data_IF_298554987708
#
_entry.id   IF_298554987708
#
_cell.length_a   1.000
_cell.length_b   1.000
_cell.length_c   1.000
_cell.angle_alpha   90.00
_cell.angle_beta   90.00
_cell.angle_gamma   90.00
#
_symmetry.space_group_name_H-M   'P 1'
#
loop_
_entity.id
_entity.type
_entity.pdbx_description
1 polymer ?
#
# COMPACT_ATOMS: atom_id res chain seq x y z
N UNK A 1 54.97 -33.77 -37.01
CA UNK A 1 55.66 -32.47 -36.79
C UNK A 1 54.55 -31.88 -36.10
N UNK A 2 54.95 -31.92 -34.76
CA UNK A 2 53.69 -31.39 -33.56
C UNK A 2 53.54 -29.73 -33.49
N UNK A 3 52.27 -29.32 -33.27
CA UNK A 3 52.31 -28.07 -32.52
C UNK A 3 51.32 -28.02 -31.73
N UNK A 4 51.60 -27.94 -30.19
CA UNK A 4 50.95 -27.96 -29.22
C UNK A 4 50.54 -26.15 -28.78
N UNK A 5 49.36 -25.99 -28.67
CA UNK A 5 48.43 -24.91 -28.80
C UNK A 5 48.32 -25.03 -27.14
N UNK A 6 49.29 -24.10 -26.52
CA UNK A 6 48.98 -23.88 -24.93
C UNK A 6 47.79 -22.98 -24.98
N UNK A 7 46.60 -22.92 -23.97
CA UNK A 7 45.78 -22.03 -23.64
C UNK A 7 45.67 -20.80 -23.20
N UNK A 8 45.35 -19.54 -23.45
CA UNK A 8 46.13 -18.74 -22.95
C UNK A 8 45.19 -17.91 -21.19
N UNK A 9 46.58 -18.53 -20.14
CA UNK A 9 46.15 -18.13 -18.53
C UNK A 9 45.56 -16.75 -18.44
N UNK A 10 45.28 -15.83 -19.44
CA UNK A 10 44.91 -14.18 -19.36
C UNK A 10 43.28 -14.35 -18.78
N UNK A 11 42.70 -14.92 -19.85
CA UNK A 11 41.71 -15.33 -20.01
C UNK A 11 40.21 -15.81 -18.30
N UNK A 12 41.37 -16.71 -17.51
CA UNK A 12 41.08 -17.35 -16.50
C UNK A 12 40.88 -16.27 -15.44
N UNK A 13 41.76 -15.18 -15.45
CA UNK A 13 41.70 -14.50 -14.38
C UNK A 13 40.74 -13.48 -14.18
N UNK A 14 40.44 -12.72 -15.72
CA UNK A 14 39.26 -12.09 -15.71
C UNK A 14 38.16 -12.10 -15.22
N UNK A 15 37.87 -13.77 -15.58
CA UNK A 15 36.09 -14.41 -15.38
C UNK A 15 36.17 -14.52 -13.74
N UNK A 16 37.32 -14.87 -13.41
CA UNK A 16 37.43 -14.82 -11.57
C UNK A 16 37.22 -13.91 -10.74
N UNK A 17 37.88 -12.16 -11.64
CA UNK A 17 37.67 -11.35 -10.88
C UNK A 17 36.11 -10.71 -11.11
N UNK A 18 35.35 -11.01 -12.18
CA UNK A 18 34.49 -10.59 -12.27
C UNK A 18 33.30 -11.92 -11.29
N UNK A 19 33.18 -13.11 -11.02
CA UNK A 19 32.59 -13.37 -10.13
C UNK A 19 33.08 -13.26 -8.82
N UNK A 20 33.98 -12.61 -7.97
CA UNK A 20 34.10 -11.93 -6.92
C UNK A 20 33.55 -10.52 -6.60
N UNK A 21 33.85 -10.01 -7.67
CA UNK A 21 33.05 -8.61 -7.66
C UNK A 21 31.31 -8.52 -7.60
N UNK A 22 30.56 -9.71 -7.57
CA UNK A 22 29.04 -9.97 -7.70
C UNK A 22 29.18 -10.30 -6.28
N UNK A 23 29.78 -11.33 -5.81
CA UNK A 23 29.24 -12.06 -4.86
C UNK A 23 30.21 -10.95 -3.40
N UNK A 24 31.05 -10.03 -3.60
CA UNK A 24 31.10 -8.68 -2.53
C UNK A 24 30.39 -8.15 -2.54
N UNK A 25 29.33 -7.66 -3.25
CA UNK A 25 27.98 -6.74 -3.75
C UNK A 25 26.82 -7.10 -2.45
N UNK A 26 26.64 -8.26 -2.49
CA UNK A 26 25.36 -8.92 -1.59
C UNK A 26 25.72 -9.51 -0.27
N UNK A 27 27.07 -9.81 -0.09
CA UNK A 27 27.84 -10.19 1.27
C UNK A 27 27.47 -8.46 1.91
N UNK A 28 27.77 -7.44 1.32
CA UNK A 28 28.39 -5.69 2.09
C UNK A 28 27.21 -5.91 2.16
N UNK A 29 25.37 -5.36 1.65
CA UNK A 29 23.96 -5.36 2.02
C UNK A 29 23.58 -6.09 2.96
N UNK A 30 23.58 -7.29 2.42
CA UNK A 30 23.08 -8.30 4.01
C UNK A 30 24.22 -8.37 5.22
N UNK A 31 25.24 -7.62 5.37
CA UNK A 31 25.94 -7.29 6.93
C UNK A 31 25.19 -6.00 7.49
N UNK A 32 25.25 -5.13 6.26
CA UNK A 32 24.71 -3.80 7.06
C UNK A 32 23.22 -4.20 7.22
N UNK A 33 22.40 -4.65 6.44
CA UNK A 33 20.99 -5.12 7.23
C UNK A 33 20.75 -5.60 8.66
N UNK A 34 22.08 -6.48 8.60
CA UNK A 34 22.40 -8.03 9.47
C UNK A 34 22.72 -6.41 11.01
N UNK A 35 23.58 -5.97 10.78
CA UNK A 35 23.92 -4.55 11.98
C UNK A 35 23.18 -3.92 12.52
N UNK A 36 22.11 -3.15 11.41
CA UNK A 36 21.18 -2.70 11.96
C UNK A 36 19.95 -3.28 12.12
N UNK A 37 19.75 -4.37 11.72
CA UNK A 37 18.22 -5.17 12.52
C UNK A 37 18.08 -5.08 13.69
N UNK A 38 19.03 -5.55 15.27
CA UNK A 38 19.02 -4.94 16.13
C UNK A 38 17.96 -3.52 16.72
N UNK A 39 17.91 -2.48 15.49
CA UNK A 39 17.94 -1.06 15.77
C UNK A 39 16.25 -1.21 15.30
N UNK A 40 15.91 -1.51 14.07
CA UNK A 40 14.57 -2.01 13.31
C UNK A 40 13.87 -2.80 14.83
N UNK A 41 14.36 -4.13 15.03
CA UNK A 41 13.56 -4.85 15.77
C UNK A 41 13.05 -4.13 17.00
N UNK A 42 13.92 -3.16 17.76
CA UNK A 42 13.36 -2.80 19.01
C UNK A 42 12.29 -1.92 18.31
N UNK A 43 12.66 -1.14 18.04
CA UNK A 43 11.52 0.46 17.47
C UNK A 43 10.07 -0.50 16.67
N UNK A 44 10.47 -1.89 16.01
CA UNK A 44 9.31 -2.62 15.38
C UNK A 44 8.30 -3.14 16.68
N UNK A 45 8.84 -3.80 17.83
CA UNK A 45 8.68 -4.28 19.16
C UNK A 45 7.97 -2.89 19.80
N UNK A 46 8.28 -2.07 20.04
CA UNK A 46 7.92 -0.43 20.97
C UNK A 46 6.88 -0.11 19.88
N UNK A 47 6.78 0.29 18.87
CA UNK A 47 5.41 0.44 18.19
C UNK A 47 4.29 -0.65 17.81
N UNK A 48 4.60 -1.11 17.69
CA UNK A 48 3.71 -3.17 17.93
C UNK A 48 2.54 -2.23 19.35
N UNK A 49 3.43 -2.58 20.28
CA UNK A 49 2.76 -2.19 21.84
C UNK A 49 1.99 -0.99 21.70
N UNK A 50 2.28 0.13 21.31
CA UNK A 50 1.67 1.52 21.15
C UNK A 50 1.33 2.09 20.27
N UNK A 51 0.26 1.19 18.70
CA UNK A 51 -0.32 2.04 17.75
C UNK A 51 -1.07 3.14 17.96
N UNK A 52 -1.38 4.03 17.17
CA UNK A 52 -2.03 4.86 16.98
C UNK A 52 -2.38 4.72 16.03
N UNK A 53 -4.42 5.43 15.87
CA UNK A 53 -4.82 5.78 14.73
C UNK A 53 -5.06 6.92 13.77
N UNK A 54 -5.24 6.54 12.43
CA UNK A 54 -5.11 7.26 11.67
C UNK A 54 -5.32 9.28 12.22
N UNK A 55 -4.21 9.99 11.91
CA UNK A 55 -3.95 11.40 11.93
C UNK A 55 -4.30 11.61 13.99
N UNK A 56 -3.78 10.44 14.65
CA UNK A 56 -3.47 10.77 15.86
C UNK A 56 -2.22 10.07 16.13
N UNK A 57 -1.02 9.98 15.38
CA UNK A 57 -0.04 9.13 15.74
C UNK A 57 1.61 10.16 15.83
N UNK A 58 1.07 10.77 16.64
CA UNK A 58 1.27 11.85 17.69
C UNK A 58 2.95 11.44 18.66
N UNK A 59 3.03 10.16 19.04
CA UNK A 59 4.40 9.50 19.68
C UNK A 59 4.87 8.85 18.68
N UNK A 60 4.33 7.66 17.73
CA UNK A 60 4.74 7.19 16.48
C UNK A 60 5.49 8.69 16.01
N UNK A 61 5.04 9.43 15.58
CA UNK A 61 5.99 10.66 14.86
C UNK A 61 7.26 11.21 15.32
N UNK A 62 7.31 11.65 16.92
CA UNK A 62 7.60 12.02 17.79
C UNK A 62 9.12 10.47 17.91
N UNK A 63 8.58 9.91 18.07
CA UNK A 63 9.65 8.51 18.03
C UNK A 63 10.28 8.65 17.09
N UNK A 64 9.74 8.59 15.71
CA UNK A 64 10.73 8.37 14.54
C UNK A 64 11.25 9.46 14.40
N UNK A 65 10.82 10.61 14.26
CA UNK A 65 11.86 11.58 14.26
C UNK A 65 12.65 12.61 15.93
N UNK A 66 13.39 11.40 16.50
CA UNK A 66 14.55 11.39 16.92
C UNK A 66 14.65 10.62 16.87
N UNK A 67 14.58 9.33 16.23
CA UNK A 67 15.72 8.57 15.57
C UNK A 67 16.46 8.78 14.40
N UNK A 68 15.68 9.30 13.40
CA UNK A 68 15.97 10.56 12.14
C UNK A 68 17.20 11.55 12.30
N UNK A 69 16.75 12.06 13.51
CA UNK A 69 17.59 13.46 14.37
C UNK A 69 19.08 12.35 14.98
N UNK A 70 19.21 11.80 15.52
CA UNK A 70 20.08 10.82 16.00
C UNK A 70 20.65 9.99 15.05
N UNK A 71 20.63 9.63 13.53
CA UNK A 71 21.19 9.26 12.82
C UNK A 71 21.42 10.75 11.48
N UNK A 72 21.08 11.55 12.28
CA UNK A 72 21.81 13.31 11.08
C UNK A 72 20.91 13.47 10.02
N UNK A 73 20.04 12.97 10.09
CA UNK A 73 18.77 13.85 9.13
C UNK A 73 18.02 15.21 9.89
N UNK A 74 18.23 15.99 9.03
CA UNK A 74 17.59 17.43 9.11
C UNK A 74 16.03 17.02 9.24
N UNK A 75 15.25 17.12 10.28
CA UNK A 75 13.94 16.74 10.63
C UNK A 75 13.28 17.50 11.13
N UNK A 76 12.17 17.94 9.69
CA UNK A 76 10.49 18.64 10.33
C UNK A 76 9.48 17.65 10.27
N UNK A 77 8.71 18.20 11.26
CA UNK A 77 7.48 17.03 12.18
C UNK A 77 6.61 18.16 11.83
N UNK A 78 5.21 17.49 12.03
CA UNK A 78 3.58 17.86 11.57
C UNK A 78 3.55 18.15 9.91
N UNK A 79 4.22 17.69 8.99
CA UNK A 79 3.73 17.88 7.94
C UNK A 79 2.30 16.90 7.60
N UNK A 80 1.91 17.86 6.95
CA UNK A 80 0.14 17.09 6.75
C UNK A 80 -0.45 16.67 8.20
N UNK A 81 -0.29 17.37 9.26
CA UNK A 81 -0.87 16.95 10.65
C UNK A 81 -0.04 16.37 11.60
N UNK A 82 0.57 15.25 11.20
CA UNK A 82 0.88 13.94 12.33
C UNK A 82 2.31 13.70 11.52
N UNK A 83 2.21 14.18 10.28
CA UNK A 83 3.27 13.56 9.38
C UNK A 83 4.53 13.67 9.57
N UNK A 84 6.26 13.25 9.26
CA UNK A 84 7.65 13.66 9.48
C UNK A 84 8.29 13.76 8.10
N UNK A 85 9.44 14.77 7.70
CA UNK A 85 10.33 14.57 6.66
C UNK A 85 11.50 14.83 7.55
N UNK A 86 12.20 14.12 6.98
CA UNK A 86 13.40 13.56 6.95
C UNK A 86 14.68 13.91 5.55
N UNK A 87 15.58 14.73 5.90
CA UNK A 87 16.14 14.96 4.71
C UNK A 87 17.64 14.69 4.82
N UNK A 88 18.41 13.81 4.21
CA UNK A 88 19.29 13.14 4.53
C UNK A 88 20.45 13.96 3.26
N UNK A 89 21.25 15.01 2.79
CA UNK A 89 22.12 15.64 1.68
C UNK A 89 23.36 14.78 1.90
N UNK A 90 23.51 14.56 0.74
CA UNK A 90 24.84 13.38 0.01
C UNK A 90 25.64 13.90 -1.00
N UNK A 91 26.13 15.05 -1.21
CA UNK A 91 26.28 15.87 -2.78
C UNK A 91 25.34 16.02 -3.93
N UNK A 92 25.98 16.44 -4.92
CA UNK A 92 25.01 16.13 -6.34
C UNK A 92 24.48 15.19 -6.55
N UNK A 93 23.49 14.82 -7.07
CA UNK A 93 22.93 13.82 -7.50
C UNK A 93 21.34 13.72 -7.05
N UNK A 94 20.50 12.81 -7.62
CA UNK A 94 19.00 12.56 -7.57
C UNK A 94 18.66 12.92 -6.19
N UNK A 95 17.17 13.04 -6.03
CA UNK A 95 16.64 13.56 -4.98
C UNK A 95 15.57 12.31 -5.33
N UNK A 96 15.52 11.17 -4.28
CA UNK A 96 14.71 9.98 -3.57
C UNK A 96 14.07 10.29 -2.90
N UNK A 97 12.32 9.90 -2.66
CA UNK A 97 11.85 10.08 -1.62
C UNK A 97 11.43 8.33 -1.16
N UNK A 98 11.93 7.94 -0.13
CA UNK A 98 11.38 6.57 0.67
C UNK A 98 10.32 6.86 1.56
N UNK A 99 8.62 6.31 1.34
CA UNK A 99 7.75 6.51 1.84
C UNK A 99 7.46 5.52 3.06
N UNK A 100 7.45 5.60 4.38
CA UNK A 100 6.52 4.72 5.45
C UNK A 100 5.56 5.33 5.63
N UNK A 101 4.48 4.69 6.39
CA UNK A 101 3.27 4.91 7.28
C UNK A 101 3.07 5.01 8.65
N UNK A 102 2.17 5.81 8.90
CA UNK A 102 2.73 5.88 10.51
C UNK A 102 1.54 4.90 11.37
N UNK A 103 0.26 4.80 10.61
CA UNK A 103 -1.12 4.98 11.25
C UNK A 103 -1.28 3.24 11.59
N UNK A 104 -2.25 3.24 12.45
CA UNK A 104 -2.90 1.73 12.72
C UNK A 104 -4.84 2.13 12.46
N UNK A 105 -5.01 1.08 12.84
CA UNK A 105 -6.15 -0.11 12.58
C UNK A 105 -7.13 0.11 13.72
N UNK A 106 -8.67 0.15 14.11
CA UNK A 106 -9.32 0.31 14.64
C UNK A 106 -9.74 -1.21 15.41
N UNK A 107 -8.37 -2.32 15.65
CA UNK A 107 -8.81 -3.56 15.27
C UNK A 107 -8.26 -4.41 16.54
N UNK A 108 -9.25 -4.58 17.65
CA UNK A 108 -8.70 -5.28 18.60
C UNK A 108 -7.50 -6.60 17.87
N UNK A 109 -6.18 -6.57 18.55
CA UNK A 109 -5.63 -7.77 18.13
C UNK A 109 -5.56 -9.11 19.10
N UNK A 110 -5.87 -10.08 18.36
CA UNK A 110 -6.04 -11.18 18.29
C UNK A 110 -4.63 -12.34 17.80
N UNK A 111 -3.75 -11.54 17.95
CA UNK A 111 -2.52 -12.64 17.57
C UNK A 111 -1.75 -13.88 18.74
N UNK A 112 -2.04 -13.67 20.17
CA UNK A 112 -1.49 -14.17 21.10
C UNK A 112 0.27 -14.24 21.16
N UNK A 113 0.64 -12.89 20.05
CA UNK A 113 1.91 -12.63 20.75
C UNK A 113 2.34 -12.04 21.77
N UNK A 114 3.58 -12.50 22.32
CA UNK A 114 3.45 -11.75 24.03
C UNK A 114 4.24 -10.22 23.59
N UNK A 115 3.80 -9.46 22.52
CA UNK A 115 4.26 -8.27 22.51
C UNK A 115 2.61 -7.60 21.92
N UNK A 116 1.74 -8.29 21.37
CA UNK A 116 0.61 -7.99 21.54
C UNK A 116 0.15 -6.42 21.94
N UNK A 117 -0.54 -5.77 21.12
CA UNK A 117 -1.08 -4.69 21.34
C UNK A 117 -2.20 -4.64 22.39
N UNK A 118 -2.43 -3.91 23.63
CA UNK A 118 -3.46 -3.85 24.53
C UNK A 118 -4.00 -2.36 24.55
N UNK A 119 -3.65 -1.72 23.54
CA UNK A 119 -3.89 -0.64 23.48
C UNK A 119 -5.41 -0.20 23.13
N UNK A 120 -6.46 0.58 24.03
CA UNK A 120 -7.69 1.02 23.54
C UNK A 120 -7.56 2.58 23.44
N UNK A 121 -8.69 3.32 22.35
CA UNK A 121 -8.89 4.38 22.34
C UNK A 121 -10.34 4.46 21.98
N UNK A 122 -11.11 5.66 21.88
CA UNK A 122 -11.89 6.20 20.95
C UNK A 122 -11.53 6.48 19.91
N UNK A 123 -12.26 5.99 18.91
CA UNK A 123 -12.00 6.41 17.52
C UNK A 123 -12.67 8.26 17.02
N UNK A 124 -12.96 8.59 15.92
CA UNK A 124 -13.47 9.68 15.79
C UNK A 124 -15.22 9.47 15.85
N UNK A 125 -16.08 8.96 15.90
CA UNK A 125 -17.34 8.43 15.90
C UNK A 125 -17.36 8.23 17.66
N UNK A 126 -16.55 8.40 18.88
CA UNK A 126 -16.61 8.09 20.03
C UNK A 126 -16.68 6.69 20.38
N UNK A 127 -16.41 5.62 19.73
CA UNK A 127 -16.75 4.08 20.06
C UNK A 127 -15.36 3.77 20.25
N UNK A 128 -15.54 2.76 21.66
CA UNK A 128 -13.96 2.38 22.10
C UNK A 128 -13.65 1.11 21.34
N UNK A 129 -12.38 1.26 21.12
CA UNK A 129 -11.59 0.36 19.46
C UNK A 129 -10.72 0.04 20.67
N UNK A 130 -10.29 -1.28 20.42
CA UNK A 130 -8.69 -1.88 20.43
C UNK A 130 -8.22 -1.24 19.20
N UNK A 131 -6.53 -1.05 19.18
CA UNK A 131 -5.74 0.06 17.85
C UNK A 131 -4.45 -1.18 17.72
N UNK A 132 -3.99 -1.63 16.62
CA UNK A 132 -3.46 -2.63 16.15
C UNK A 132 -2.65 -2.68 14.91
N UNK A 133 -1.72 -2.47 14.81
CA UNK A 133 -1.28 -2.41 13.45
C UNK A 133 -1.21 -3.69 12.41
N UNK A 134 -2.75 -3.67 12.39
CA UNK A 134 -2.98 -4.82 11.33
C UNK A 134 -2.81 -4.76 9.93
N UNK A 135 -2.19 -3.84 9.63
CA UNK A 135 -1.57 -3.28 7.76
C UNK A 135 -0.02 -3.88 7.46
N UNK A 136 0.17 -4.01 8.75
CA UNK A 136 1.86 -4.11 8.67
C UNK A 136 2.68 -2.69 9.24
N UNK A 137 2.07 -1.38 9.07
CA UNK A 137 2.81 -0.55 9.43
C UNK A 137 4.00 -0.40 10.05
N UNK A 138 4.01 -0.92 11.58
CA UNK A 138 5.02 -1.43 12.05
C UNK A 138 6.06 -2.01 11.54
N UNK A 139 5.94 -2.79 10.58
CA UNK A 139 7.21 -3.71 10.58
C UNK A 139 7.78 -2.42 8.95
N UNK A 140 7.15 -1.87 8.03
CA UNK A 140 7.68 -0.74 7.23
C UNK A 140 8.36 0.20 8.15
N UNK A 141 7.90 0.63 9.05
CA UNK A 141 8.28 1.97 9.94
C UNK A 141 9.65 1.28 10.63
N UNK A 142 9.60 -0.01 10.86
CA UNK A 142 11.09 -0.76 11.26
C UNK A 142 12.11 -0.58 10.67
N UNK A 143 11.55 -0.88 8.80
CA UNK A 143 12.72 -1.55 7.84
C UNK A 143 13.13 -0.05 7.13
N UNK A 144 11.96 1.18 7.21
CA UNK A 144 12.86 2.51 6.87
C UNK A 144 13.59 3.09 7.69
N UNK A 145 13.42 2.90 8.98
CA UNK A 145 14.25 3.62 10.11
C UNK A 145 15.54 2.44 10.06
N UNK A 146 15.29 1.12 9.88
CA UNK A 146 16.88 0.43 9.37
C UNK A 146 18.12 0.96 8.12
N UNK A 147 16.73 1.16 7.15
CA UNK A 147 17.42 1.92 5.83
C UNK A 147 18.01 3.30 5.91
N UNK A 148 17.23 4.08 6.59
CA UNK A 148 17.71 5.35 7.43
C UNK A 148 19.24 5.08 7.93
N UNK A 149 19.28 4.53 8.93
CA UNK A 149 20.84 4.27 9.33
C UNK A 149 21.48 3.38 8.23
N UNK A 150 21.25 2.56 7.86
CA UNK A 150 22.21 2.19 6.75
C UNK A 150 22.79 3.26 5.55
N UNK A 151 21.74 4.02 5.41
CA UNK A 151 22.16 5.45 4.25
C UNK A 151 22.93 6.01 4.73
N UNK A 152 22.86 6.70 6.32
CA UNK A 152 23.43 7.89 7.14
C UNK A 152 25.29 7.17 7.22
N UNK A 153 24.91 5.88 7.72
CA UNK A 153 26.52 5.14 8.13
C UNK A 153 27.02 5.03 6.79
N UNK A 154 26.86 5.43 5.49
CA UNK A 154 27.34 4.39 4.32
C UNK A 154 27.36 6.10 3.28
N UNK A 155 27.47 7.11 3.43
CA UNK A 155 27.33 8.01 2.44
C UNK A 155 28.23 7.66 1.17
N UNK A 156 29.47 7.16 1.59
CA UNK A 156 30.28 6.81 0.43
C UNK A 156 30.02 6.02 -0.80
N UNK A 157 28.56 5.43 -0.49
CA UNK A 157 28.24 4.46 -1.42
C UNK A 157 26.87 4.76 -2.20
N UNK A 158 26.65 6.42 -1.86
CA UNK A 158 25.62 6.59 -2.84
C UNK A 158 25.51 8.38 -3.28
N UNK A 159 24.84 9.05 -3.39
CA UNK A 159 25.05 10.72 -4.10
C UNK A 159 23.93 10.94 -4.03
N UNK A 160 23.38 12.38 -3.89
CA UNK A 160 21.44 12.52 -4.27
C UNK A 160 21.42 13.11 -2.23
N UNK A 161 20.36 13.71 -3.07
CA UNK A 161 18.97 13.77 -1.81
C UNK A 161 18.35 12.88 -1.22
N UNK A 162 18.24 12.24 -0.15
CA UNK A 162 17.61 11.51 0.56
C UNK A 162 16.23 11.82 1.34
N UNK A 163 15.46 11.64 0.89
CA UNK A 163 14.10 12.31 1.39
C UNK A 163 12.88 11.53 1.87
N UNK A 164 13.28 11.37 3.41
CA UNK A 164 12.33 10.14 4.17
C UNK A 164 10.94 10.71 4.39
N UNK A 165 10.13 10.18 4.31
CA UNK A 165 8.46 10.41 4.89
C UNK A 165 7.94 9.91 5.60
N UNK A 166 7.65 9.91 6.91
CA UNK A 166 6.34 9.12 7.34
C UNK A 166 5.08 10.05 7.35
N UNK A 167 4.30 9.04 6.69
CA UNK A 167 2.87 9.86 6.43
C UNK A 167 1.83 9.29 7.10
N UNK A 168 1.00 9.95 7.62
CA UNK A 168 0.32 10.46 8.56
C UNK A 168 -1.11 9.23 7.40
N UNK A 169 -2.20 8.43 8.56
CA UNK A 169 -3.57 9.00 7.69
C UNK A 169 -3.50 7.98 6.52
N UNK A 170 -2.62 6.33 6.54
CA UNK A 170 -2.91 6.12 4.91
C UNK A 170 -4.15 5.05 4.63
N UNK A 171 -4.31 4.75 5.84
CA UNK A 171 -5.88 4.12 6.16
C UNK A 171 -6.94 4.43 5.91
N UNK A 172 -6.86 6.00 6.08
CA UNK A 172 -8.37 7.11 5.38
C UNK A 172 -8.07 7.47 3.82
N UNK A 173 -6.88 7.12 3.46
CA UNK A 173 -6.37 7.00 2.20
C UNK A 173 -6.35 8.73 1.78
N UNK A 174 -5.75 9.49 3.13
CA UNK A 174 -5.95 11.01 2.64
C UNK A 174 -4.43 11.59 3.17
N UNK A 175 -3.64 10.86 4.28
CA UNK A 175 -2.51 11.50 4.80
C UNK A 175 -1.35 11.99 3.42
N UNK A 176 -1.58 11.51 2.47
CA UNK A 176 -0.30 11.48 1.00
C UNK A 176 -0.70 13.42 0.65
N UNK A 177 -2.23 13.54 0.08
CA UNK A 177 -3.07 14.84 0.14
C UNK A 177 -2.59 15.63 1.44
N UNK A 178 -2.54 15.12 2.50
CA UNK A 178 -2.63 15.86 3.57
C UNK A 178 -1.23 16.49 3.51
N UNK A 179 0.03 15.65 3.20
CA UNK A 179 1.18 16.13 3.10
C UNK A 179 1.69 17.15 1.65
N UNK A 180 0.73 16.81 0.77
CA UNK A 180 1.53 17.71 -0.14
C UNK A 180 0.10 18.56 -0.17
N UNK A 181 -0.95 18.78 0.66
CA UNK A 181 -1.24 20.01 0.30
C UNK A 181 -0.63 20.91 1.63
N UNK A 182 0.01 20.36 2.69
CA UNK A 182 0.85 21.69 3.66
C UNK A 182 2.24 21.89 2.97
N UNK A 183 2.84 20.92 1.35
CA UNK A 183 3.82 21.90 0.71
C UNK A 183 5.10 20.74 0.93
N UNK A 184 4.55 19.83 1.29
CA UNK A 184 5.74 18.52 1.22
C UNK A 184 6.55 18.48 -0.26
N UNK A 185 5.99 18.65 -1.25
CA UNK A 185 6.46 18.73 -2.80
C UNK A 185 6.92 20.47 -3.26
N UNK A 186 6.54 21.46 -2.38
CA UNK A 186 7.56 22.98 -2.59
C UNK A 186 8.45 23.12 -1.49
N UNK A 187 7.84 23.09 -0.59
CA UNK A 187 9.15 23.38 0.96
C UNK A 187 10.28 22.55 1.09
N UNK A 188 10.19 20.96 0.84
CA UNK A 188 11.33 20.70 0.86
C UNK A 188 12.08 19.65 -0.70
N UNK A 189 12.50 19.43 -0.58
CA UNK A 189 13.17 19.31 -2.37
C UNK A 189 13.04 18.37 -3.29
N UNK A 190 12.27 18.65 -4.27
CA UNK A 190 11.24 18.07 -5.29
C UNK A 190 11.53 16.35 -5.63
N UNK A 191 11.28 15.26 -5.22
CA UNK A 191 11.91 14.13 -5.56
C UNK A 191 11.76 14.05 -7.32
N UNK A 192 12.79 13.27 -7.48
CA UNK A 192 12.87 12.60 -9.24
C UNK A 192 12.59 11.01 -9.02
N UNK A 193 12.21 10.89 -7.92
CA UNK A 193 11.55 9.23 -7.59
C UNK A 193 10.90 9.32 -6.22
N UNK A 194 9.82 8.54 -5.70
CA UNK A 194 9.12 7.96 -4.55
C UNK A 194 9.40 6.39 -4.68
N UNK A 195 9.54 6.24 -3.63
CA UNK A 195 9.34 4.80 -3.09
C UNK A 195 8.77 4.34 -2.07
N UNK A 196 8.21 2.73 -2.10
CA UNK A 196 7.51 2.90 -0.59
C UNK A 196 7.57 1.17 -0.91
N UNK A 197 7.77 0.88 0.44
CA UNK A 197 7.68 -0.83 0.46
C UNK A 197 6.31 -1.64 1.29
N UNK A 198 5.44 -2.11 0.93
CA UNK A 198 4.52 -2.62 1.48
C UNK A 198 4.47 -4.24 2.19
N UNK A 199 4.27 -5.06 3.00
CA UNK A 199 4.28 -5.76 3.28
C UNK A 199 2.91 -6.79 2.62
N UNK A 200 3.48 -8.11 2.44
CA UNK A 200 1.90 -8.66 2.17
C UNK A 200 1.56 -10.47 2.33
N UNK A 201 0.98 -10.64 2.80
CA UNK A 201 0.19 -12.02 3.69
C UNK A 201 -0.26 -12.70 2.91
N UNK A 202 -0.08 -12.84 1.79
CA UNK A 202 0.05 -13.89 0.84
C UNK A 202 1.72 -14.26 0.04
N UNK A 203 2.58 -13.66 0.47
CA UNK A 203 4.13 -14.39 -0.17
C UNK A 203 4.40 -14.79 1.58
N UNK A 204 5.71 -15.64 1.32
CA UNK A 204 6.47 -16.06 2.10
C UNK A 204 7.59 -14.78 2.74
N UNK A 205 7.71 -15.17 3.74
CA UNK A 205 8.77 -13.79 4.36
C UNK A 205 10.01 -14.21 4.04
N UNK A 206 10.97 -12.72 3.32
CA UNK A 206 11.71 -12.57 2.71
C UNK A 206 12.16 -12.61 1.12
N UNK A 207 10.59 -13.09 0.58
CA UNK A 207 10.39 -12.85 -0.77
C UNK A 207 10.10 -11.34 -1.14
N UNK A 208 10.84 -11.15 -2.25
CA UNK A 208 10.42 -9.41 -2.70
C UNK A 208 9.14 -9.52 -4.03
N UNK A 209 8.38 -8.93 -3.82
CA UNK A 209 7.37 -9.07 -5.03
C UNK A 209 7.51 -7.33 -5.79
N UNK A 210 7.63 -7.24 -7.38
CA UNK A 210 7.07 -6.45 -8.02
C UNK A 210 5.78 -6.31 -8.77
N UNK A 211 5.63 -5.18 -10.08
CA UNK A 211 4.94 -5.69 -10.07
C UNK A 211 4.89 -4.10 -11.18
N UNK A 212 5.53 -3.97 -12.34
CA UNK A 212 4.90 -2.84 -13.49
C UNK A 212 3.62 -2.41 -14.07
N UNK A 213 3.27 -1.27 -13.77
CA UNK A 213 2.10 -1.52 -14.33
C UNK A 213 1.15 -0.85 -13.44
N UNK A 214 -0.39 -0.98 -13.13
CA UNK A 214 -1.04 -1.24 -12.14
C UNK A 214 -1.22 -2.35 -11.15
N UNK A 215 -0.83 -1.62 -10.12
CA UNK A 215 -0.16 -2.43 -8.57
C UNK A 215 -1.95 -2.44 -7.66
N UNK A 216 -2.40 -1.68 -7.54
CA UNK A 216 -3.68 -1.37 -6.77
C UNK A 216 -4.60 -0.84 -7.36
N UNK A 217 -6.30 -0.75 -6.89
CA UNK A 217 -7.19 -0.29 -7.54
C UNK A 217 -7.07 1.36 -7.36
N UNK A 218 -8.72 1.87 -8.42
CA UNK A 218 -9.03 3.12 -7.50
C UNK A 218 -10.13 2.42 -7.22
N UNK A 219 -10.47 3.28 -6.11
CA UNK A 219 -11.87 2.76 -5.27
C UNK A 219 -12.57 4.28 -5.12
N UNK A 220 -14.18 3.68 -5.12
CA UNK A 220 -14.77 5.21 -4.95
C UNK A 220 -16.10 4.26 -3.93
N UNK A 221 -16.56 5.50 -3.04
CA UNK A 221 -17.94 5.00 -1.98
C UNK A 221 -18.87 5.81 -2.67
N UNK A 222 -19.73 5.00 -2.86
CA UNK A 222 -20.82 5.18 -4.12
C UNK A 222 -21.97 4.98 -2.72
N UNK A 223 -22.83 6.25 -2.47
CA UNK A 223 -24.25 6.36 -2.02
C UNK A 223 -25.45 6.46 -2.80
N UNK A 224 -26.30 6.17 -3.14
CA UNK A 224 -27.57 5.27 -3.87
C UNK A 224 -28.45 5.89 -2.81
N UNK A 225 -29.56 6.64 -2.93
CA UNK A 225 -30.70 6.90 -1.99
C UNK A 225 -32.36 6.63 -2.51
N UNK A 226 -32.19 5.50 -3.12
CA UNK A 226 -33.91 5.40 -3.61
C UNK A 226 -35.37 5.87 -2.71
N UNK A 227 -35.42 6.53 -3.60
CA UNK A 227 -37.13 7.36 -3.40
C UNK A 227 -38.04 6.32 -3.51
N UNK A 228 -38.95 6.28 -2.73
CA UNK A 228 -40.55 5.62 -2.82
C UNK A 228 -41.72 6.68 -2.29
N UNK A 229 -42.77 6.10 -2.05
CA UNK A 229 -43.90 6.54 -1.27
C UNK A 229 -44.22 5.66 -0.65
N UNK A 230 -44.91 6.02 0.71
CA UNK A 230 -44.54 4.67 2.01
C UNK A 230 -46.02 4.65 2.27
N UNK A 231 -46.22 3.84 3.32
CA UNK A 231 -47.88 3.56 3.60
C UNK A 231 -47.93 2.09 3.89
N UNK A 232 -49.04 1.72 4.11
CA UNK A 232 -49.55 0.72 4.71
C UNK A 232 -49.15 -0.43 3.82
N UNK A 233 -48.53 -1.65 4.81
CA UNK A 233 -47.86 -2.62 4.17
C UNK A 233 -49.09 -3.48 2.84
N UNK A 234 -49.88 -3.57 3.65
CA UNK A 234 -51.35 -3.93 2.93
C UNK A 234 -52.23 -3.68 2.03
N UNK A 235 -51.19 -2.10 1.22
CA UNK A 235 -52.05 -1.37 0.80
C UNK A 235 -50.83 -1.08 -0.67
N UNK A 236 -50.21 -1.92 -1.22
CA UNK A 236 -49.28 -1.73 -1.86
C UNK A 236 -49.91 -1.11 -2.98
N UNK A 237 -50.90 -1.12 -3.84
CA UNK A 237 -51.30 -0.21 -4.97
C UNK A 237 -51.32 1.27 -4.54
N UNK A 238 -51.68 1.88 -3.27
CA UNK A 238 -51.27 2.88 -2.94
C UNK A 238 -50.12 3.77 -2.61
N UNK A 239 -48.99 3.15 -2.89
CA UNK A 239 -47.48 3.03 -2.30
C UNK A 239 -46.69 3.24 -4.13
N UNK A 240 -45.51 3.60 -3.65
CA UNK A 240 -44.75 3.35 -4.07
C UNK A 240 -42.76 2.47 -3.83
N UNK A 241 -42.73 1.24 -3.63
CA UNK A 241 -42.11 0.56 -2.59
C UNK A 241 -40.92 0.64 -2.85
N UNK A 242 -40.06 1.77 -2.20
CA UNK A 242 -38.25 1.43 -2.46
C UNK A 242 -37.31 0.32 -2.29
N UNK A 243 -38.08 -0.61 -1.40
CA UNK A 243 -37.40 -1.66 -0.97
C UNK A 243 -37.50 -2.95 -2.01
N UNK A 244 -38.63 -2.68 -2.77
CA UNK A 244 -38.93 -3.59 -4.08
C UNK A 244 -37.73 -2.63 -5.54
N UNK A 245 -37.72 -1.18 -5.45
CA UNK A 245 -36.44 -0.89 -6.49
C UNK A 245 -35.36 -1.04 -6.18
N UNK A 246 -34.57 -1.10 -4.47
CA UNK A 246 -33.44 -1.02 -4.51
C UNK A 246 -33.39 -2.62 -4.36
N UNK A 247 -33.93 -3.56 -4.27
CA UNK A 247 -33.66 -5.47 -4.46
C UNK A 247 -33.55 -5.50 -6.21
N UNK A 248 -34.24 -4.69 -6.83
CA UNK A 248 -33.75 -5.10 -8.35
C UNK A 248 -32.72 -4.11 -8.44
N UNK A 249 -32.35 -2.74 -8.15
CA UNK A 249 -31.14 -2.20 -8.46
C UNK A 249 -29.83 -3.74 -7.78
N UNK A 250 -29.94 -3.98 -6.84
CA UNK A 250 -28.77 -4.71 -6.62
C UNK A 250 -28.68 -5.64 -7.48
N UNK A 251 -29.61 -5.93 -7.85
CA UNK A 251 -29.51 -7.35 -9.60
C UNK A 251 -29.37 -6.86 -10.56
N UNK A 252 -29.82 -5.66 -10.81
CA UNK A 252 -29.25 -4.87 -12.13
C UNK A 252 -27.85 -4.29 -11.72
N UNK A 253 -27.20 -3.90 -11.09
CA UNK A 253 -25.83 -3.63 -10.92
C UNK A 253 -24.92 -4.43 -11.05
N UNK A 254 -25.42 -5.89 -10.65
CA UNK A 254 -24.28 -6.91 -11.06
C UNK A 254 -24.07 -6.92 -12.36
N UNK A 255 -24.75 -6.98 -13.46
CA UNK A 255 -24.64 -6.84 -14.75
C UNK A 255 -24.01 -6.34 -15.39
N UNK A 256 -23.32 -4.69 -14.60
CA UNK A 256 -22.36 -4.03 -15.28
C UNK A 256 -20.98 -4.62 -15.63
N UNK A 257 -20.60 -5.38 -14.12
CA UNK A 257 -19.17 -6.25 -14.46
C UNK A 257 -19.62 -7.28 -15.20
N UNK A 258 -20.94 -8.14 -15.32
CA UNK A 258 -20.76 -9.46 -16.07
C UNK A 258 -21.16 -9.13 -17.01
N UNK A 259 -21.92 -8.03 -17.93
CA UNK A 259 -22.14 -7.61 -18.90
C UNK A 259 -21.79 -6.79 -19.78
N UNK A 260 -21.57 -5.52 -19.16
CA UNK A 260 -20.87 -4.72 -19.57
C UNK A 260 -19.53 -4.40 -19.90
N UNK A 261 -18.65 -4.56 -18.61
CA UNK A 261 -17.04 -4.76 -18.73
C UNK A 261 -16.44 -5.67 -19.60
N UNK A 262 -15.73 -5.58 -20.05
CA UNK A 262 -14.68 -6.71 -20.47
C UNK A 262 -13.97 -7.60 -19.63
N UNK A 263 -13.88 -8.62 -20.11
CA UNK A 263 -13.73 -9.67 -18.88
C UNK A 263 -12.22 -10.08 -18.46
N UNK A 264 -11.75 -9.10 -19.40
CA UNK A 264 -9.89 -8.39 -19.17
C UNK A 264 -9.86 -7.45 -18.44
N UNK A 265 -10.77 -6.87 -18.05
CA UNK A 265 -10.67 -5.85 -17.48
C UNK A 265 -11.28 -5.63 -15.84
N UNK A 266 -10.17 -5.83 -14.88
CA UNK A 266 -10.90 -6.43 -13.88
C UNK A 266 -11.87 -5.06 -12.83
N UNK A 267 -12.75 -5.11 -12.38
CA UNK A 267 -13.96 -4.52 -12.06
C UNK A 267 -14.46 -5.47 -10.89
N UNK A 268 -14.94 -4.30 -9.82
CA UNK A 268 -15.76 -4.65 -8.94
C UNK A 268 -16.35 -3.67 -8.07
N UNK A 269 -17.97 -4.03 -8.29
CA UNK A 269 -19.32 -2.94 -7.61
C UNK A 269 -19.42 -4.32 -6.50
N UNK A 270 -19.47 -3.50 -5.29
CA UNK A 270 -19.97 -4.65 -4.12
C UNK A 270 -21.10 -3.48 -3.49
N UNK A 271 -22.32 -4.20 -3.75
CA UNK A 271 -23.45 -3.24 -2.47
C UNK A 271 -23.26 -3.80 -1.20
N UNK A 272 -22.16 -2.98 -0.14
CA UNK A 272 -21.65 -3.61 1.21
C UNK A 272 -23.26 -2.99 2.29
N UNK A 273 -23.77 -2.15 2.10
CA UNK A 273 -25.20 -2.45 2.65
C UNK A 273 -26.45 -1.10 2.06
N UNK A 274 -27.06 -2.12 2.84
CA UNK A 274 -28.67 -1.73 2.40
C UNK A 274 -29.76 -1.45 3.42
N UNK A 275 -30.06 -0.29 4.01
CA UNK A 275 -30.89 0.29 4.72
C UNK A 275 -32.13 1.46 4.81
N UNK A 276 -33.48 0.31 5.18
CA UNK A 276 -34.54 0.96 4.83
C UNK A 276 -35.63 0.29 5.49
N UNK A 277 -36.78 1.01 5.50
CA UNK A 277 -37.83 0.42 6.80
C UNK A 277 -37.34 0.30 8.05
N UNK A 278 -38.92 0.61 8.97
CA UNK A 278 -38.95 0.26 10.37
C UNK A 278 -39.89 -0.84 11.11
N UNK A 279 -40.62 -1.52 10.44
CA UNK A 279 -41.61 -2.45 10.83
C UNK A 279 -42.10 -3.07 9.62
N UNK A 280 -42.07 -4.32 9.74
CA UNK A 280 -42.97 -5.45 8.24
C UNK A 280 -44.40 -4.79 7.97
N UNK A 281 -45.07 -4.24 8.57
CA UNK A 281 -46.52 -3.76 7.81
C UNK A 281 -46.23 -2.06 7.54
N UNK A 282 -45.41 -1.54 7.21
CA UNK A 282 -44.97 -0.16 6.41
C UNK A 282 -43.73 -0.24 5.43
N UNK A 283 -44.35 0.18 4.33
CA UNK A 283 -43.58 0.84 3.38
C UNK A 283 -43.20 1.88 3.78
N UNK A 284 -41.65 1.84 3.58
CA UNK A 284 -40.88 3.39 3.61
C UNK A 284 -40.85 4.14 2.76
N UNK A 285 -40.65 5.61 3.09
CA UNK A 285 -40.47 6.65 1.93
C UNK A 285 -39.09 6.70 1.01
N UNK A 286 -38.28 5.80 1.48
CA UNK A 286 -36.45 5.67 1.04
C UNK A 286 -35.96 4.55 0.85
N UNK A 287 -35.17 4.13 0.57
CA UNK A 287 -33.90 2.93 1.22
C UNK A 287 -32.40 3.50 0.67
N UNK A 288 -31.37 3.58 1.33
CA UNK A 288 -30.15 3.84 1.12
C UNK A 288 -29.26 2.59 0.63
N UNK A 289 -28.68 2.18 -0.13
CA UNK A 289 -27.57 1.46 -0.63
C UNK A 289 -26.17 2.08 -0.48
N UNK A 290 -25.27 1.45 0.02
CA UNK A 290 -23.77 1.84 -0.01
C UNK A 290 -22.94 0.95 -0.66
N UNK A 291 -22.25 1.25 -1.96
CA UNK A 291 -21.28 0.83 -2.23
C UNK A 291 -19.74 0.73 -2.45
N UNK A 292 -19.07 0.25 -2.40
CA UNK A 292 -17.66 0.31 -2.96
C UNK A 292 -17.73 -0.32 -4.40
N UNK A 293 -17.04 0.47 -5.26
CA UNK A 293 -16.66 0.28 -6.87
C UNK A 293 -14.98 0.52 -7.29
N UNK A 294 -14.56 -0.29 -7.62
CA UNK A 294 -13.09 -0.61 -7.96
C UNK A 294 -12.87 -0.89 -9.32
N UNK A 295 -11.75 -0.61 -9.58
CA UNK A 295 -10.85 -1.36 -11.28
C UNK A 295 -9.05 -0.20 -11.65
N UNK A 296 -8.80 -1.08 -12.01
CA UNK A 296 -7.30 0.25 -12.61
C UNK A 296 -7.07 0.88 -13.24
N UNK A 297 -8.27 0.88 -13.80
CA UNK A 297 -7.90 2.60 -15.30
C UNK A 297 -9.23 2.95 -14.68
N UNK A 298 -8.76 4.38 -15.35
CA UNK A 298 -9.69 5.79 -15.68
C UNK A 298 -10.93 5.55 -16.30
N UNK A 299 -10.67 5.05 -17.59
CA UNK A 299 -11.75 4.44 -18.55
C UNK A 299 -12.74 3.13 -17.60
N UNK A 300 -12.68 2.40 -17.20
CA UNK A 300 -12.81 1.49 -16.72
C UNK A 300 -13.85 1.96 -15.56
N UNK A 301 -13.23 2.71 -14.65
CA UNK A 301 -14.06 3.64 -13.43
C UNK A 301 -15.21 4.50 -13.91
N UNK A 302 -14.85 5.36 -14.98
CA UNK A 302 -15.89 5.92 -15.84
C UNK A 302 -17.11 5.56 -16.10
N UNK A 303 -16.91 4.35 -17.20
CA UNK A 303 -17.72 3.44 -17.44
C UNK A 303 -18.90 3.00 -16.57
N UNK A 304 -17.93 2.08 -15.22
CA UNK A 304 -18.85 1.85 -14.18
C UNK A 304 -19.95 2.86 -13.30
N UNK A 305 -19.21 4.22 -12.78
CA UNK A 305 -20.01 5.11 -12.35
C UNK A 305 -20.88 5.43 -13.34
N UNK A 306 -20.89 5.58 -14.64
CA UNK A 306 -21.66 6.32 -15.37
C UNK A 306 -23.32 5.19 -15.70
N UNK A 307 -22.31 3.69 -15.38
CA UNK A 307 -23.43 2.59 -16.01
C UNK A 307 -24.13 2.51 -14.19
N UNK A 308 -24.04 2.74 -13.15
CA UNK A 308 -24.50 3.03 -12.27
C UNK A 308 -25.10 4.50 -11.70
N UNK A 309 -25.01 4.98 -12.14
CA UNK A 309 -26.08 6.33 -12.58
C UNK A 309 -27.01 6.15 -13.66
N UNK A 310 -27.26 5.34 -14.76
CA UNK A 310 -28.17 5.22 -15.64
C UNK A 310 -28.78 4.04 -14.97
N UNK A 311 -28.43 3.04 -14.58
CA UNK A 311 -29.08 2.02 -14.34
C UNK A 311 -30.09 2.62 -12.76
N UNK A 312 -29.19 2.97 -12.07
CA UNK A 312 -30.06 3.81 -10.44
C UNK A 312 -31.58 4.35 -11.12
N UNK A 313 -31.24 5.35 -12.12
CA UNK A 313 -32.22 5.83 -12.98
C UNK A 313 -33.31 5.32 -13.24
N UNK A 314 -32.70 3.90 -14.31
CA UNK A 314 -33.71 3.06 -15.20
C UNK A 314 -34.37 2.72 -13.99
N UNK A 315 -34.17 1.83 -13.41
CA UNK A 315 -34.96 1.19 -11.95
C UNK A 315 -36.10 2.21 -11.18
N UNK A 316 -35.61 3.25 -10.58
CA UNK A 316 -36.48 3.87 -10.19
C UNK A 316 -37.76 4.45 -11.03
N UNK A 317 -37.65 4.54 -12.44
CA UNK A 317 -38.45 5.71 -13.54
C UNK A 317 -39.47 4.24 -13.75
N UNK A 318 -38.72 3.19 -14.07
CA UNK A 318 -39.79 1.71 -14.47
C UNK A 318 -40.67 0.93 -13.38
N UNK A 319 -40.17 1.81 -12.07
CA UNK A 319 -41.39 1.18 -10.27
C UNK A 319 -42.10 2.98 -10.44
N UNK A 320 -41.80 3.98 -11.66
CA UNK A 320 -42.87 4.95 -11.32
C UNK A 320 -42.26 5.70 -9.74
N UNK A 321 -41.36 5.90 -9.57
CA UNK A 321 -40.54 6.22 -8.00
C UNK A 321 -41.06 8.45 -8.64
N UNK A 322 -41.24 8.21 -7.21
CA UNK A 322 -41.55 10.14 -7.06
C UNK A 322 -40.82 11.10 -7.61
N UNK A 323 -39.42 10.84 -7.51
CA UNK A 323 -38.29 11.29 -7.72
C UNK A 323 -37.07 10.75 -8.23
N UNK A 324 -36.00 11.24 -9.06
CA UNK A 324 -34.85 10.26 -9.45
C UNK A 324 -34.00 10.05 -7.97
N UNK A 325 -33.69 9.21 -8.21
CA UNK A 325 -32.63 8.66 -7.17
C UNK A 325 -31.41 9.45 -6.95
N UNK A 326 -30.79 9.52 -5.63
CA UNK A 326 -29.84 10.38 -5.57
C UNK A 326 -28.41 9.65 -5.56
N UNK A 327 -27.46 9.82 -6.52
CA UNK A 327 -26.07 9.11 -6.51
C UNK A 327 -25.00 9.97 -6.33
N UNK A 328 -24.63 9.80 -4.23
CA UNK A 328 -23.22 10.65 -3.98
C UNK A 328 -21.73 9.46 -4.25
N UNK A 329 -21.01 10.43 -4.64
CA UNK A 329 -19.50 9.76 -4.90
C UNK A 329 -19.33 10.33 -3.62
N UNK A 330 -17.85 8.86 -2.89
CA UNK A 330 -17.25 10.19 -1.89
C UNK A 330 -15.93 9.39 -1.98
N UNK A 331 -15.00 9.90 -0.98
CA UNK A 331 -13.58 9.42 -0.83
C UNK A 331 -13.27 8.57 -1.96
N UNK A 332 -13.13 9.09 -3.02
CA UNK A 332 -12.14 8.72 -4.87
C UNK A 332 -10.78 9.00 -4.35
N UNK A 333 -9.84 7.13 -4.55
CA UNK A 333 -8.86 7.32 -4.57
C UNK A 333 -8.56 6.48 -6.18
N UNK A 334 -7.04 7.17 -6.62
CA UNK A 334 -6.77 6.94 -7.33
C UNK A 334 -6.34 5.42 -7.65
N UNK A 335 -5.92 4.37 -8.84
CA UNK A 335 -5.19 3.72 -9.11
C UNK A 335 -3.80 3.84 -8.74
N UNK A 336 -2.65 3.01 -7.84
CA UNK A 336 -1.23 2.77 -7.85
C UNK A 336 -0.88 2.10 -9.16
N UNK A 337 -0.44 3.23 -9.92
CA UNK A 337 0.49 2.56 -10.61
C UNK A 337 2.04 2.25 -11.06
N UNK A 338 2.61 1.66 -10.57
CA UNK A 338 4.29 1.49 -10.63
C UNK A 338 4.70 1.78 -11.74
N UNK A 339 5.51 2.92 -12.03
CA UNK A 339 6.04 3.10 -12.71
C UNK A 339 7.56 2.51 -13.54
N UNK A 340 7.11 2.22 -15.42
CA UNK A 340 7.74 0.75 -15.31
C UNK A 340 8.93 0.67 -16.04
N UNK A 341 9.87 2.02 -16.15
CA UNK A 341 10.94 2.11 -16.37
C UNK A 341 11.84 2.13 -15.07
N UNK A 342 10.88 2.69 -14.14
CA UNK A 342 11.69 2.47 -12.59
C UNK A 342 11.01 1.16 -11.81
N UNK A 343 10.25 0.65 -12.47
CA UNK A 343 10.22 -1.05 -11.81
C UNK A 343 11.24 -2.05 -12.37
N UNK A 344 11.45 -2.00 -14.03
CA UNK A 344 12.20 -2.66 -14.58
C UNK A 344 13.60 -2.50 -14.06
N UNK A 345 13.96 -0.96 -13.95
CA UNK A 345 15.53 -0.50 -13.38
C UNK A 345 15.62 -1.73 -11.96
N UNK A 346 14.49 -0.95 -11.13
CA UNK A 346 14.79 -1.63 -10.10
C UNK A 346 14.95 -3.22 -9.53
N UNK A 347 13.51 -3.91 -10.26
CA UNK A 347 13.61 -5.35 -10.54
C UNK A 347 14.77 -5.73 -10.90
N UNK A 348 15.21 -5.39 -11.93
CA UNK A 348 17.06 -5.97 -12.19
C UNK A 348 18.08 -5.66 -11.53
N UNK A 349 18.08 -5.09 -10.32
CA UNK A 349 19.26 -4.78 -9.66
C UNK A 349 18.94 -5.81 -8.33
N UNK A 350 17.75 -5.56 -8.11
CA UNK A 350 16.99 -6.88 -6.84
C UNK A 350 16.97 -8.56 -7.62
N UNK A 351 16.53 -8.71 -8.88
CA UNK A 351 17.04 -10.18 -9.66
C UNK A 351 18.35 -10.13 -9.16
N UNK A 352 19.48 -9.68 -10.04
CA UNK A 352 20.61 -9.69 -10.12
C UNK A 352 21.72 -10.05 -8.53
N UNK A 353 20.91 -9.30 -7.74
CA UNK A 353 21.75 -9.42 -6.23
C UNK A 353 21.06 -10.26 -5.36
N UNK A 354 19.84 -10.67 -5.58
CA UNK A 354 18.91 -11.52 -4.26
C UNK A 354 18.73 -12.83 -5.26
N UNK A 355 18.45 -13.21 -6.45
CA UNK A 355 18.18 -13.94 -7.37
C UNK A 355 16.79 -14.12 -7.91
N UNK A 356 16.20 -14.56 -8.64
CA UNK A 356 14.98 -14.86 -9.20
C UNK A 356 14.09 -15.48 -8.03
N UNK A 357 14.75 -16.42 -7.05
CA UNK A 357 13.90 -17.56 -6.56
C UNK A 357 13.17 -16.46 -5.34
N UNK A 358 13.86 -15.20 -5.04
CA UNK A 358 13.42 -14.05 -3.84
C UNK A 358 12.95 -13.13 -4.33
N UNK A 359 13.24 -13.06 -5.71
CA UNK A 359 12.25 -11.81 -6.01
C UNK A 359 11.67 -11.85 -7.24
N UNK A 360 10.23 -11.14 -7.28
CA UNK A 360 9.00 -12.19 -8.02
C UNK A 360 8.71 -11.17 -8.78
N UNK A 361 7.86 -11.52 -9.82
CA UNK A 361 6.58 -10.60 -10.18
C UNK A 361 5.29 -10.90 -9.60
N UNK A 362 4.71 -10.16 -9.13
CA UNK A 362 3.37 -10.80 -8.07
C UNK A 362 2.46 -9.99 -8.74
N UNK A 363 1.06 -10.39 -8.78
CA UNK A 363 -0.20 -10.16 -9.75
C UNK A 363 -0.77 -9.09 -9.28
N UNK A 364 -1.23 -7.95 -9.62
CA UNK A 364 -1.98 -6.91 -8.88
C UNK A 364 -3.05 -7.10 -7.78
N UNK A 365 -3.30 -6.18 -6.90
CA UNK A 365 -4.55 -6.73 -6.14
C UNK A 365 -5.73 -5.50 -5.92
N UNK A 366 -7.08 -5.61 -5.68
CA UNK A 366 -8.09 -4.73 -6.09
C UNK A 366 -8.43 -3.96 -3.96
N UNK A 367 -7.12 -3.77 -3.85
CA UNK A 367 -6.86 -3.14 -2.39
C UNK A 367 -6.47 -1.53 -3.00
N UNK A 368 -6.96 -0.76 -2.07
CA UNK A 368 -6.44 1.14 -2.72
C UNK A 368 -5.10 1.30 -1.73
N UNK A 369 -4.35 2.52 -2.43
CA UNK A 369 -3.27 3.21 -1.24
C UNK A 369 -3.31 4.58 -2.17
N UNK A 370 -3.38 5.20 -1.08
CA UNK A 370 -3.00 6.89 -1.20
C UNK A 370 -1.38 7.08 -1.93
N UNK A 371 -0.74 6.41 -1.73
CA UNK A 371 1.01 6.76 -2.55
C UNK A 371 0.84 6.91 -4.18
N UNK A 372 -0.73 6.63 -4.61
CA UNK A 372 -1.15 7.48 -5.85
C UNK A 372 -0.99 9.15 -6.40
N UNK A 373 -0.64 9.75 -4.93
CA UNK A 373 -1.19 10.54 -4.98
C UNK A 373 0.60 11.45 -5.28
N UNK A 374 1.71 10.61 -5.14
CA UNK A 374 2.95 11.48 -5.82
C UNK A 374 3.23 10.70 -6.87
N UNK A 375 2.38 9.96 -7.51
CA UNK A 375 1.93 9.98 -9.14
C UNK A 375 1.07 10.99 -9.90
N UNK A 376 0.15 11.37 -9.16
CA UNK A 376 -0.60 12.19 -10.18
C UNK A 376 0.35 13.62 -9.46
N UNK A 377 1.12 13.59 -8.61
CA UNK A 377 2.24 14.69 -8.92
C UNK A 377 2.86 14.76 -9.59
N UNK A 378 3.00 13.91 -10.49
CA UNK A 378 3.99 13.81 -11.84
C UNK A 378 5.16 13.09 -11.27
N UNK A 379 5.54 12.53 -9.68
CA UNK A 379 6.60 11.70 -9.88
C UNK A 379 6.41 10.23 -10.11
N UNK A 380 7.73 9.93 -11.23
CA UNK A 380 7.78 8.16 -10.86
C UNK A 380 7.67 7.56 -9.69
N UNK A 381 6.62 6.79 -9.27
CA UNK A 381 6.52 5.66 -8.35
C UNK A 381 6.97 4.63 -8.45
N UNK A 382 7.23 3.70 -7.28
CA UNK A 382 7.61 2.13 -7.27
C UNK A 382 7.11 1.64 -5.70
N UNK A 383 5.95 1.28 -5.92
CA UNK A 383 5.76 0.20 -4.46
C UNK A 383 6.19 -1.39 -4.64
N UNK A 384 6.99 -1.77 -3.78
CA UNK A 384 7.63 -2.75 -3.57
C UNK A 384 6.97 -3.45 -3.16
N UNK A 385 6.56 -5.18 -2.95
CA UNK A 385 6.03 -5.82 -1.63
C UNK A 385 6.68 -6.88 -0.87
N UNK A 386 6.82 -7.01 -0.19
CA UNK A 386 7.66 -8.06 0.93
C UNK A 386 6.47 -9.06 1.61
N UNK A 387 6.99 -10.19 1.47
CA UNK A 387 6.64 -11.57 2.06
C UNK A 387 6.24 -11.48 3.67
N UNK A 388 5.31 -11.16 4.32
CA UNK A 388 5.55 -11.50 5.45
C UNK A 388 4.91 -12.71 5.96
N UNK A 389 4.83 -14.23 5.86
CA UNK A 389 3.74 -15.30 6.25
C UNK A 389 5.02 -16.01 5.85
N UNK A 390 5.11 -16.70 7.17
CA UNK A 390 6.52 -17.99 8.17
C UNK A 390 5.88 -18.61 7.22
N UNK A 391 7.83 -18.83 6.43
CA UNK A 391 7.36 -20.36 5.34
C UNK A 391 6.73 -21.86 5.43
N UNK A 392 6.89 -22.05 6.85
CA UNK A 392 6.20 -23.40 7.14
C UNK A 392 4.89 -23.47 7.45
N UNK A 393 3.96 -21.92 7.57
CA UNK A 393 2.59 -21.43 7.68
C UNK A 393 2.00 -21.19 6.37
N UNK A 394 3.15 -20.63 4.99
CA UNK A 394 2.94 -21.02 4.09
C UNK A 394 2.47 -22.27 3.23
N UNK A 395 3.50 -23.40 3.59
CA UNK A 395 3.83 -24.35 3.04
C UNK A 395 2.49 -24.91 2.79
N UNK A 396 2.03 -25.04 4.86
CA UNK A 396 1.10 -25.99 4.91
C UNK A 396 -0.66 -24.79 4.24
N UNK A 397 -0.64 -23.85 4.47
CA UNK A 397 -1.84 -23.14 4.26
C UNK A 397 -2.12 -23.53 2.30
N UNK A 398 -1.13 -23.62 1.43
CA UNK A 398 -1.09 -23.73 0.37
C UNK A 398 -1.18 -25.30 0.15
N UNK A 399 -1.14 -26.14 1.03
CA UNK A 399 -1.12 -27.64 0.93
C UNK A 399 -3.02 -28.62 1.59
N UNK A 400 -3.19 -27.04 2.63
CA UNK A 400 -4.36 -27.39 2.91
C UNK A 400 -5.63 -27.01 2.09
N UNK A 401 -5.18 -25.87 1.55
CA UNK A 401 -6.51 -24.79 0.93
C UNK A 401 -7.04 -24.18 2.22
N UNK A 402 -6.22 -24.22 3.33
CA UNK A 402 -7.18 -23.37 4.42
C UNK A 402 -6.75 -21.68 4.18
N UNK A 403 -7.34 -20.80 4.33
CA UNK A 403 -6.91 -19.58 4.35
C UNK A 403 -6.09 -18.75 5.06
N UNK A 404 -5.01 -17.83 5.14
CA UNK A 404 -3.92 -17.43 5.70
C UNK A 404 -4.30 -15.82 6.10
N UNK A 405 -4.00 -15.56 7.97
CA UNK A 405 -4.71 -14.19 8.43
C UNK A 405 -4.16 -12.89 7.18
N UNK A 406 -5.31 -12.77 6.76
CA UNK A 406 -4.81 -11.08 5.67
C UNK A 406 -4.90 -10.14 6.60
N UNK A 407 -4.27 -8.94 5.59
CA UNK A 407 -4.27 -7.87 6.26
C UNK A 407 -5.37 -7.07 6.68
N UNK A 408 -5.43 -6.84 7.74
CA UNK A 408 -6.46 -5.86 8.15
C UNK A 408 -7.26 -6.44 9.53
N UNK A 409 -6.93 -8.51 9.69
CA UNK A 409 -7.79 -9.52 10.11
C UNK A 409 -6.59 -9.08 11.76
N UNK A 410 -7.61 -9.51 12.97
CA UNK A 410 -7.14 -9.55 14.23
C UNK A 410 -6.05 -10.80 14.42
N UNK A 411 -5.71 -11.44 13.44
CA UNK A 411 -4.97 -12.67 13.51
C UNK A 411 -3.50 -12.18 12.33
N UNK A 412 -3.65 -10.91 12.21
CA UNK A 412 -2.19 -10.67 11.42
C UNK A 412 -0.94 -10.69 11.78
N UNK A 413 -0.01 -11.47 12.15
CA UNK A 413 1.29 -11.85 12.26
C UNK A 413 2.18 -11.97 11.65
N UNK A 414 3.20 -11.06 11.62
CA UNK A 414 4.32 -11.35 10.27
C UNK A 414 5.19 -11.88 11.04
N UNK A 415 5.99 -12.70 10.08
CA UNK A 415 7.30 -12.94 10.62
C UNK A 415 8.27 -12.08 10.22
N UNK A 416 8.58 -11.03 11.29
CA UNK A 416 8.81 -9.89 11.57
C UNK A 416 10.26 -9.93 11.27
N UNK A 417 11.53 -11.03 11.23
CA UNK A 417 12.60 -10.99 11.27
C UNK A 417 13.19 -11.21 9.42
N UNK A 418 12.67 -11.94 8.82
CA UNK A 418 12.93 -11.84 7.32
C UNK A 418 12.47 -10.82 6.97
N UNK A 419 10.99 -10.62 7.30
CA UNK A 419 10.54 -9.59 6.52
C UNK A 419 11.10 -8.07 6.82
N UNK A 420 11.22 -7.86 7.93
CA UNK A 420 11.78 -6.16 7.79
C UNK A 420 13.19 -6.30 7.31
N UNK A 421 13.61 -7.60 7.55
CA UNK A 421 15.06 -7.91 6.35
C UNK A 421 15.44 -7.70 5.23
N UNK A 422 14.19 -8.10 4.68
CA UNK A 422 13.63 -7.97 3.13
C UNK A 422 13.16 -6.74 2.63
N UNK A 423 12.86 -5.97 3.58
CA UNK A 423 12.33 -4.80 3.12
C UNK A 423 13.44 -3.64 3.11
N UNK A 424 14.38 -3.62 4.37
CA UNK A 424 15.72 -2.99 4.33
C UNK A 424 16.63 -3.55 3.25
N UNK A 425 16.76 -4.71 2.58
CA UNK A 425 17.32 -4.90 1.37
C UNK A 425 16.80 -4.72 0.31
N UNK A 426 15.59 -4.41 0.16
CA UNK A 426 14.62 -3.75 -1.26
C UNK A 426 15.15 -2.30 -1.59
N UNK A 427 14.97 -1.68 0.05
CA UNK A 427 15.41 -0.31 0.40
C UNK A 427 16.22 0.64 -0.11
N UNK A 428 17.42 -0.32 0.48
CA UNK A 428 18.73 0.13 0.07
C UNK A 428 19.26 -0.31 -0.55
N UNK A 429 19.20 -1.45 -2.07
CA UNK A 429 19.19 -1.82 -2.53
C UNK A 429 18.66 -0.77 -4.23
N UNK A 430 17.58 -0.75 -3.92
CA UNK A 430 16.89 0.48 -4.85
C UNK A 430 17.12 1.42 -4.47
N UNK A 431 17.61 2.17 -3.60
CA UNK A 431 18.25 3.51 -3.32
C UNK A 431 19.70 3.79 -3.69
N UNK A 432 20.59 2.87 -3.51
CA UNK A 432 21.69 2.82 -3.95
C UNK A 432 21.86 2.60 -5.70
N UNK A 433 20.81 2.15 -6.25
CA UNK A 433 20.68 1.87 -8.06
C UNK A 433 20.26 3.43 -8.82
N UNK A 434 19.17 4.22 -7.66
CA UNK A 434 19.04 5.50 -8.06
C UNK A 434 19.89 6.68 -8.13
N UNK A 435 20.42 6.76 -7.09
CA UNK A 435 22.03 7.45 -6.13
C UNK A 435 22.88 6.97 -6.50
N UNK A 436 23.52 6.80 -7.46
CA UNK A 436 24.79 6.13 -7.34
C UNK A 436 25.81 6.73 -7.52
N UNK A 437 27.03 6.24 -6.06
CA UNK A 437 28.16 6.91 -6.18
C UNK A 437 28.75 7.60 -6.78
N UNK A 438 29.10 7.00 -8.32
CA UNK A 438 29.67 7.64 -9.44
C UNK A 438 28.42 7.66 -10.38
N UNK A 439 29.10 8.67 -11.42
CA UNK A 439 28.18 8.51 -12.26
C UNK A 439 28.99 7.34 -13.31
N UNK A 440 28.65 6.24 -13.66
CA UNK A 440 28.94 4.98 -14.86
C UNK A 440 28.26 5.90 -16.28
N UNK A 441 29.24 6.65 -16.40
CA UNK A 441 29.37 7.45 -17.84
C UNK A 441 28.81 6.10 -18.90
N UNK A 442 28.21 5.86 -19.14
CA UNK A 442 27.81 5.08 -20.44
C UNK A 442 28.59 5.48 -21.47
N UNK A 443 29.57 4.44 -22.10
CA UNK A 443 30.35 4.31 -23.23
C UNK A 443 29.19 3.72 -23.79
#
# INVERSE_FOLDING_TARGET
>A
MNRNAFPCASCALALLLALNAGAQSTSGVAAEVQANYPRAETRYLDLHRHPELSFHEVETAAKLATDLRQLGYEVTTGVGRTGIVGILKNGAGPTVLLRTELDALPVTENTGLPFSSTVRTKDDAGNDVGVMHACGHDIHMAAWLGTAGIMAANRSQWRGTLVLIGQPAEELVTGAKAMIADGLLTRFPRPDFALAVHDDARLPAGIIGYHAGPILTNADAVTIRVFGRGGHGARPEATVDPVVIAARLVLALQTIVSRETSPFDPAVITVGSIHGGTKNNIIPDEVVLQLTVRSFTDPVRQHLLSAIDRIAKAEAAAAGAPREPSVVRSNPTQALVNDSALTRRVSAVLVRELGSARVKDTPPEMASEDFAEFQLAGIPTLMLRVGAVEQGKYDAAMKSGTPLPSLHSSQFAPDREPTIKAAMTAEVLALRELMPSRRTASR
#
